data_IF_356484491960
#
_entry.id   IF_356484491960
#
_cell.length_a   1.000
_cell.length_b   1.000
_cell.length_c   1.000
_cell.angle_alpha   90.00
_cell.angle_beta   90.00
_cell.angle_gamma   90.00
#
_symmetry.space_group_name_H-M   'P 1'
#
loop_
_entity.id
_entity.type
_entity.pdbx_description
1 polymer ?
#
# COMPACT_ATOMS: atom_id res chain seq x y z
N UNK A 1 -7.59 -32.38 2.62
CA UNK A 1 -6.22 -31.27 2.16
C UNK A 1 -6.01 -32.15 0.30
N UNK A 2 -5.73 -33.06 0.23
CA UNK A 2 -5.27 -33.26 -0.71
C UNK A 2 -6.19 -33.11 -2.22
N UNK A 3 -7.73 -33.92 -1.90
CA UNK A 3 -9.31 -33.60 -2.57
C UNK A 3 -9.12 -31.89 -2.94
N UNK A 4 -8.28 -30.94 -1.88
CA UNK A 4 -8.99 -29.59 -2.31
C UNK A 4 -7.89 -28.74 -3.12
N UNK A 5 -6.98 -28.96 -2.66
CA UNK A 5 -5.22 -28.20 -2.80
C UNK A 5 -4.37 -29.40 -3.81
N UNK A 6 -4.89 -30.03 -4.18
CA UNK A 6 -4.14 -31.35 -5.05
C UNK A 6 -2.66 -31.63 -5.29
N UNK A 7 -2.31 -31.51 -3.52
CA UNK A 7 -1.03 -30.92 -2.98
C UNK A 7 0.09 -32.08 -4.30
N UNK A 8 -0.38 -33.34 -4.31
CA UNK A 8 0.62 -34.77 -4.99
C UNK A 8 0.91 -33.92 -6.57
N UNK A 9 -0.50 -33.75 -7.08
CA UNK A 9 -0.42 -32.90 -8.43
C UNK A 9 0.69 -31.48 -8.67
N UNK A 10 0.89 -30.95 -7.68
CA UNK A 10 1.59 -30.19 -7.85
C UNK A 10 2.88 -30.07 -7.21
N UNK A 11 3.24 -31.37 -6.80
CA UNK A 11 4.69 -31.64 -6.36
C UNK A 11 4.95 -31.01 -5.01
N UNK A 12 3.94 -30.92 -4.01
CA UNK A 12 3.74 -30.03 -2.60
C UNK A 12 3.42 -31.27 -1.31
N UNK A 13 3.85 -31.01 -0.41
CA UNK A 13 3.47 -31.49 0.94
C UNK A 13 2.52 -30.83 2.07
N UNK A 14 1.74 -30.99 2.89
CA UNK A 14 1.17 -29.94 3.34
C UNK A 14 2.46 -29.82 4.51
N UNK A 15 3.37 -30.49 4.94
CA UNK A 15 4.43 -29.69 5.80
C UNK A 15 5.26 -28.69 4.94
N UNK A 16 5.51 -28.73 4.02
CA UNK A 16 6.10 -27.86 2.91
C UNK A 16 4.81 -26.19 2.78
N UNK A 17 3.93 -26.47 2.16
CA UNK A 17 3.19 -25.51 2.45
C UNK A 17 2.49 -24.76 3.90
N UNK A 18 2.59 -25.53 4.86
CA UNK A 18 2.56 -24.84 6.40
C UNK A 18 3.83 -24.14 6.55
N UNK A 19 5.13 -24.49 5.91
CA UNK A 19 6.24 -23.90 5.77
C UNK A 19 6.40 -22.66 5.00
N UNK A 20 5.67 -23.06 4.31
CA UNK A 20 5.77 -21.62 3.12
C UNK A 20 4.80 -20.65 3.60
N UNK A 21 3.66 -20.86 4.09
CA UNK A 21 2.77 -20.01 4.49
C UNK A 21 3.07 -19.12 5.48
N UNK A 22 3.70 -19.93 6.68
CA UNK A 22 3.94 -19.18 7.74
C UNK A 22 5.70 -18.73 7.26
N UNK A 23 6.34 -18.85 6.32
CA UNK A 23 7.91 -17.76 5.62
C UNK A 23 6.78 -16.58 4.81
N UNK A 24 5.90 -16.88 3.77
CA UNK A 24 4.96 -15.47 3.39
C UNK A 24 4.89 -14.89 4.43
N UNK A 25 3.66 -15.28 5.60
CA UNK A 25 3.70 -14.39 6.75
C UNK A 25 4.41 -13.74 7.44
N UNK A 26 5.15 -14.61 7.64
CA UNK A 26 7.03 -13.58 8.29
C UNK A 26 7.00 -12.52 7.53
N UNK A 27 7.08 -12.57 6.25
CA UNK A 27 7.77 -11.55 5.08
C UNK A 27 7.28 -10.07 5.15
N UNK A 28 5.77 -10.71 5.52
CA UNK A 28 4.94 -9.68 5.04
C UNK A 28 4.04 -9.28 6.59
N UNK A 29 4.17 -9.52 7.71
CA UNK A 29 3.84 -9.49 9.29
C UNK A 29 4.20 -7.63 9.31
N UNK A 30 4.68 -7.41 8.66
CA UNK A 30 4.81 -5.37 9.07
C UNK A 30 4.15 -4.97 8.79
N UNK A 31 2.88 -5.14 7.83
CA UNK A 31 1.62 -4.37 7.47
C UNK A 31 0.80 -4.32 8.72
N UNK A 32 0.47 -5.35 9.85
CA UNK A 32 -0.43 -5.29 10.82
C UNK A 32 -0.15 -4.25 11.17
N UNK A 33 1.13 -3.71 11.39
CA UNK A 33 1.67 -2.39 11.86
C UNK A 33 1.28 -1.28 11.36
N UNK A 34 2.11 -1.40 10.49
CA UNK A 34 2.16 -0.37 9.50
C UNK A 34 0.90 0.26 8.93
N UNK A 35 0.10 -0.65 8.24
CA UNK A 35 -1.67 -0.06 7.55
C UNK A 35 -2.45 1.02 8.50
N UNK A 36 -2.70 0.12 9.99
CA UNK A 36 -3.59 0.78 10.66
C UNK A 36 -2.42 2.59 10.80
N UNK A 37 -1.50 2.47 10.98
CA UNK A 37 -1.00 3.79 11.28
C UNK A 37 -0.75 4.38 9.86
N UNK A 38 -0.66 3.91 8.69
CA UNK A 38 -0.95 4.78 7.83
C UNK A 38 -2.19 5.20 7.82
N UNK A 39 -3.55 4.81 7.89
CA UNK A 39 -4.51 5.01 7.94
C UNK A 39 -5.14 5.82 8.54
N UNK A 40 -4.61 5.34 10.04
CA UNK A 40 -4.93 6.86 11.24
C UNK A 40 -4.29 7.92 10.92
N UNK A 41 -3.24 8.57 10.36
CA UNK A 41 -2.13 9.70 10.21
C UNK A 41 -1.16 8.78 11.52
N UNK A 42 -0.97 8.00 12.15
CA UNK A 42 -0.31 7.66 12.91
C UNK A 42 -0.86 7.90 14.54
N UNK A 43 -2.09 8.18 14.28
CA UNK A 43 -2.61 8.28 16.00
C UNK A 43 -2.60 6.68 16.58
N UNK A 44 -1.92 6.15 17.01
CA UNK A 44 -1.57 4.81 17.47
C UNK A 44 -2.36 4.39 19.05
N UNK A 45 -3.33 3.47 18.93
CA UNK A 45 -4.03 3.17 20.16
C UNK A 45 -5.05 4.15 19.95
N UNK A 46 -5.72 4.83 19.04
CA UNK A 46 -7.27 5.39 18.97
C UNK A 46 -7.68 4.19 18.82
N UNK A 47 -9.44 4.89 18.78
CA UNK A 47 -10.42 3.78 18.22
C UNK A 47 -9.81 3.32 17.37
N UNK A 48 -10.43 4.56 16.24
CA UNK A 48 -10.49 4.26 14.74
C UNK A 48 -8.97 2.90 14.41
N UNK A 49 -7.74 3.65 14.90
CA UNK A 49 -6.47 2.92 15.07
C UNK A 49 -6.79 1.41 14.28
N UNK A 50 -7.48 0.87 16.26
CA UNK A 50 -8.03 -0.23 16.67
C UNK A 50 -9.17 -1.02 15.88
N UNK A 51 -9.92 -0.56 15.46
CA UNK A 51 -11.04 -1.07 14.24
C UNK A 51 -10.05 -1.07 12.86
N UNK A 52 -8.63 -0.41 12.35
CA UNK A 52 -8.49 -0.50 11.08
C UNK A 52 -7.60 -1.52 11.37
N UNK A 53 -6.87 -1.53 12.71
CA UNK A 53 -5.90 -3.05 12.55
C UNK A 53 -6.55 -4.39 12.84
N UNK A 54 -7.82 -3.91 13.20
CA UNK A 54 -8.96 -5.66 13.29
C UNK A 54 -9.38 -5.32 11.41
N UNK A 55 -9.48 -4.63 11.17
CA UNK A 55 -9.87 -4.83 9.93
C UNK A 55 -9.10 -5.13 8.68
N UNK A 56 -7.65 -4.85 9.17
CA UNK A 56 -6.43 -5.19 8.39
C UNK A 56 -6.67 -6.96 8.45
N UNK A 57 -6.87 -7.38 9.82
CA UNK A 57 -6.26 -8.60 9.95
C UNK A 57 -7.00 -9.78 9.26
N UNK A 58 -8.50 -9.07 9.43
CA UNK A 58 -9.74 -9.51 8.69
C UNK A 58 -9.64 -9.63 7.73
N UNK A 59 -9.87 -8.32 6.43
CA UNK A 59 -9.57 -8.53 5.38
C UNK A 59 -8.54 -9.35 4.76
N UNK A 60 -7.22 -9.23 5.41
CA UNK A 60 -5.99 -9.83 4.65
C UNK A 60 -6.65 -11.39 4.78
N UNK A 61 -7.15 -12.20 6.08
CA UNK A 61 -7.40 -13.25 5.99
C UNK A 61 -8.78 -13.30 5.26
N UNK A 62 -9.60 -12.97 4.69
CA UNK A 62 -10.91 -13.00 3.78
C UNK A 62 -10.19 -13.03 2.14
N UNK A 63 -9.33 -12.11 1.62
CA UNK A 63 -8.95 -11.96 0.17
C UNK A 63 -7.86 -13.03 0.37
N UNK A 64 -6.75 -13.51 1.04
CA UNK A 64 -6.16 -14.68 0.73
C UNK A 64 -6.84 -16.10 1.23
N UNK A 65 -7.84 -15.96 2.14
CA UNK A 65 -8.55 -17.32 1.91
C UNK A 65 -9.61 -17.69 0.62
N UNK A 66 -10.20 -16.12 0.08
CA UNK A 66 -10.60 -16.58 -1.35
C UNK A 66 -9.62 -16.75 -2.42
N UNK A 67 -8.71 -16.22 -2.03
CA UNK A 67 -7.38 -16.93 -3.24
C UNK A 67 -7.02 -18.17 -3.32
N UNK A 68 -6.87 -18.37 -2.14
CA UNK A 68 -6.87 -20.19 -1.34
C UNK A 68 -7.79 -21.26 -2.31
N UNK A 69 -8.70 -20.55 -2.41
CA UNK A 69 -10.33 -21.58 -2.60
C UNK A 69 -10.15 -21.57 -4.29
N UNK A 70 -10.42 -19.98 -4.30
CA UNK A 70 -10.88 -19.58 -6.17
C UNK A 70 -9.66 -19.90 -6.83
N UNK A 71 -8.55 -19.55 -6.90
CA UNK A 71 -7.39 -19.68 -7.63
C UNK A 71 -6.51 -20.85 -7.20
N UNK A 72 -6.71 -21.63 -6.20
CA UNK A 72 -5.48 -22.39 -5.68
C UNK A 72 -3.93 -22.14 -5.69
N UNK A 73 -3.72 -20.78 -5.46
CA UNK A 73 -2.40 -20.31 -5.89
C UNK A 73 -1.78 -19.81 -4.10
N UNK A 74 -0.24 -20.15 -3.93
CA UNK A 74 0.09 -19.84 -3.06
C UNK A 74 0.42 -18.12 -2.64
N UNK A 75 -0.62 -17.32 -3.07
CA UNK A 75 -0.39 -16.05 -2.56
C UNK A 75 -1.05 -15.55 -1.52
N UNK A 76 -0.81 -14.39 -0.95
CA UNK A 76 -1.32 -13.74 -0.01
C UNK A 76 -1.32 -12.48 0.02
N UNK A 77 -2.36 -12.00 0.62
CA UNK A 77 -3.21 -10.97 -0.02
C UNK A 77 -3.07 -10.12 1.23
N UNK A 78 -3.14 -8.95 1.06
CA UNK A 78 -2.91 -7.69 2.22
C UNK A 78 -3.43 -6.08 1.71
N UNK A 79 -3.75 -5.23 2.74
CA UNK A 79 -4.03 -4.00 2.20
C UNK A 79 -2.88 -3.20 1.42
N UNK A 80 -3.12 -3.21 0.27
CA UNK A 80 -1.62 -2.81 -0.50
C UNK A 80 -0.94 -1.09 0.10
N UNK A 81 0.38 -0.61 0.34
CA UNK A 81 0.82 -0.10 0.21
C UNK A 81 0.72 1.63 -0.49
N UNK A 82 0.70 1.38 -1.47
CA UNK A 82 0.33 2.63 -2.40
C UNK A 82 -0.80 3.18 -2.81
N UNK A 83 -1.99 1.78 -2.60
CA UNK A 83 -2.63 2.26 -2.61
C UNK A 83 -3.71 2.64 -0.84
N UNK A 84 -2.77 2.14 0.05
CA UNK A 84 -3.01 2.74 1.38
C UNK A 84 -2.59 3.73 1.29
N UNK A 85 -1.09 4.69 1.16
CA UNK A 85 -0.60 6.14 1.37
C UNK A 85 -1.76 7.21 0.39
N UNK A 86 -2.14 6.81 -0.71
CA UNK A 86 -2.83 7.37 -1.36
C UNK A 86 -4.57 7.24 -0.52
N UNK A 87 -5.24 6.41 -0.15
CA UNK A 87 -6.11 6.80 0.31
C UNK A 87 -6.15 7.39 1.98
N UNK A 88 -5.13 7.52 2.66
CA UNK A 88 -5.20 8.43 3.86
C UNK A 88 -5.01 9.96 3.13
N UNK A 89 -3.92 10.03 1.97
CA UNK A 89 -4.31 11.77 1.56
C UNK A 89 -5.64 11.76 1.06
N UNK A 90 -6.36 11.07 0.77
CA UNK A 90 -7.54 11.63 0.32
C UNK A 90 -8.38 11.56 1.20
N UNK A 91 -8.37 10.80 2.73
CA UNK A 91 -9.36 11.08 3.47
C UNK A 91 -8.83 12.32 4.29
N UNK A 92 -7.92 12.66 4.60
CA UNK A 92 -7.35 14.50 5.11
C UNK A 92 -7.51 15.46 4.08
N UNK A 93 -7.84 15.24 2.27
CA UNK A 93 -8.24 16.09 1.65
C UNK A 93 -9.42 16.09 1.69
N UNK A 94 -10.52 15.33 1.89
CA UNK A 94 -11.88 15.20 1.92
C UNK A 94 -12.16 15.87 3.39
N UNK A 95 -11.52 15.52 4.58
CA UNK A 95 -11.14 16.06 6.37
C UNK A 95 -11.58 17.45 5.90
N UNK A 96 -10.30 18.51 4.78
CA UNK A 96 -10.42 19.50 5.09
C UNK A 96 -11.54 20.31 4.05
N UNK A 97 -11.63 19.93 2.53
CA UNK A 97 -12.45 20.07 2.26
C UNK A 97 -13.99 20.54 2.50
N UNK A 98 -14.24 19.26 3.39
CA UNK A 98 -15.67 19.68 4.12
C UNK A 98 -15.72 19.92 5.64
N UNK A 99 -14.42 20.03 5.52
CA UNK A 99 -14.18 21.12 7.06
C UNK A 99 -15.01 19.87 8.37
N UNK A 100 -14.77 18.45 8.13
CA UNK A 100 -14.82 17.45 8.92
C UNK A 100 -14.09 16.78 9.59
N UNK A 101 -14.46 16.06 10.70
CA UNK A 101 -13.28 15.08 11.08
C UNK A 101 -13.10 14.11 10.02
N UNK A 102 -11.73 13.87 10.77
CA UNK A 102 -10.61 12.74 9.94
C UNK A 102 -11.53 11.13 10.06
N UNK A 103 -12.39 11.23 11.31
CA UNK A 103 -13.18 9.27 10.96
C UNK A 103 -14.34 9.56 10.27
N UNK A 104 -15.20 10.83 10.46
CA UNK A 104 -16.05 10.83 8.85
C UNK A 104 -15.55 11.00 7.63
N UNK A 105 -14.15 11.61 7.35
CA UNK A 105 -14.07 11.56 5.98
C UNK A 105 -13.45 10.33 5.36
N UNK A 106 -12.90 9.43 6.40
CA UNK A 106 -12.25 7.69 6.36
C UNK A 106 -13.85 7.58 6.05
N UNK A 107 -14.54 7.73 6.63
CA UNK A 107 -16.04 6.42 6.44
C UNK A 107 -16.67 7.11 4.74
N UNK A 108 -16.37 8.30 4.59
CA UNK A 108 -16.73 8.77 3.08
C UNK A 108 -15.97 8.32 2.41
N UNK A 109 -14.50 7.95 2.36
CA UNK A 109 -13.14 7.32 1.82
C UNK A 109 -13.67 5.84 1.52
N UNK A 110 -14.26 5.26 2.54
CA UNK A 110 -14.68 3.81 1.96
C UNK A 110 -15.84 3.74 1.30
N UNK A 111 -16.38 4.62 0.91
CA UNK A 111 -17.38 4.47 0.10
C UNK A 111 -16.78 4.57 -1.60
N UNK A 112 -15.77 4.99 -2.04
CA UNK A 112 -14.69 4.88 -2.99
C UNK A 112 -14.35 3.91 -2.69
N UNK A 113 -14.01 2.79 -1.80
CA UNK A 113 -13.25 1.85 -2.10
C UNK A 113 -14.22 1.00 -1.97
N UNK A 114 -15.43 0.70 -1.44
CA UNK A 114 -16.45 -0.16 -2.07
C UNK A 114 -17.05 -0.27 -3.00
N UNK A 115 -17.24 1.07 -3.72
CA UNK A 115 -17.61 1.03 -5.11
C UNK A 115 -16.70 0.70 -6.45
N UNK A 116 -15.31 0.79 -5.58
CA UNK A 116 -14.35 0.61 -6.80
C UNK A 116 -13.90 -0.61 -6.89
N UNK A 117 -14.37 -1.73 -5.62
CA UNK A 117 -13.98 -3.05 -5.10
C UNK A 117 -15.02 -3.90 -5.98
N UNK A 118 -16.45 -3.34 -6.30
CA UNK A 118 -17.94 -3.80 -6.72
C UNK A 118 -17.56 -3.67 -8.52
N UNK A 119 -17.09 -2.57 -8.92
CA UNK A 119 -16.68 -2.10 -10.13
C UNK A 119 -15.53 -3.15 -10.67
N UNK A 120 -14.61 -3.43 -10.14
CA UNK A 120 -13.57 -4.03 -10.00
C UNK A 120 -13.82 -5.71 -10.15
N UNK A 121 -14.73 -6.10 -9.43
CA UNK A 121 -15.15 -7.74 -9.29
C UNK A 121 -16.31 -7.41 -10.51
N UNK A 122 -17.24 -6.63 -11.31
CA UNK A 122 -17.87 -6.83 -12.55
C UNK A 122 -16.62 -6.78 -13.80
N UNK A 123 -16.07 -6.08 -13.60
CA UNK A 123 -14.67 -6.17 -14.97
C UNK A 123 -14.19 -7.75 -14.88
N UNK A 124 -13.82 -7.88 -13.49
CA UNK A 124 -13.24 -9.92 -13.58
C UNK A 124 -13.95 -10.46 -13.62
N UNK A 125 -15.10 -10.64 -13.37
CA UNK A 125 -16.07 -11.56 -14.21
C UNK A 125 -16.38 -11.51 -15.61
N UNK A 126 -16.36 -10.46 -16.12
CA UNK A 126 -16.90 -9.87 -17.54
C UNK A 126 -15.62 -10.03 -18.21
N UNK A 127 -14.22 -10.31 -17.98
CA UNK A 127 -13.15 -10.40 -18.69
C UNK A 127 -12.91 -9.37 -19.25
N UNK A 128 -13.10 -7.86 -18.63
CA UNK A 128 -13.08 -6.87 -19.39
C UNK A 128 -11.68 -6.20 -18.91
N UNK A 129 -11.11 -6.69 -17.86
CA UNK A 129 -9.69 -6.34 -17.08
C UNK A 129 -8.30 -6.27 -18.73
N UNK A 130 -8.38 -7.41 -18.78
CA UNK A 130 -7.48 -7.54 -19.73
C UNK A 130 -7.20 -6.55 -20.98
N UNK A 131 -8.50 -6.21 -21.16
CA UNK A 131 -8.88 -4.97 -22.46
C UNK A 131 -8.19 -3.92 -21.85
N UNK A 132 -8.69 -3.25 -21.09
CA UNK A 132 -8.27 -1.78 -19.83
C UNK A 132 -6.90 -1.88 -20.01
N UNK A 133 -6.24 -2.89 -19.94
CA UNK A 133 -4.89 -2.88 -19.20
C UNK A 133 -4.19 -3.07 -20.57
N UNK A 134 -4.65 -3.51 -21.50
CA UNK A 134 -3.60 -3.54 -22.73
C UNK A 134 -4.20 -2.14 -23.48
N UNK A 135 -4.95 -1.45 -23.09
CA UNK A 135 -5.43 -0.34 -23.80
C UNK A 135 -4.49 0.84 -23.16
N UNK A 136 -3.67 0.67 -21.75
CA UNK A 136 -3.26 1.54 -21.06
C UNK A 136 -1.60 1.52 -21.70
N UNK A 137 -0.89 3.01 -21.80
CA UNK A 137 0.35 2.56 -22.54
C UNK A 137 1.41 1.89 -21.53
N UNK A 138 2.43 1.20 -22.52
CA UNK A 138 2.74 0.10 -21.38
C UNK A 138 3.95 0.91 -20.47
N UNK A 139 4.70 2.15 -21.11
CA UNK A 139 5.60 3.54 -19.98
C UNK A 139 5.01 3.63 -18.76
N UNK A 140 3.42 3.94 -18.89
CA UNK A 140 2.69 4.27 -17.90
C UNK A 140 2.50 3.60 -16.89
N UNK A 141 2.24 1.92 -17.17
CA UNK A 141 2.08 1.20 -16.70
C UNK A 141 3.77 0.29 -16.06
N UNK A 142 4.59 0.53 -16.69
CA UNK A 142 5.81 0.23 -15.53
C UNK A 142 6.16 0.91 -14.75
N UNK A 143 5.82 2.78 -14.77
CA UNK A 143 6.36 3.32 -14.07
C UNK A 143 5.76 3.74 -12.95
N UNK A 144 3.86 2.95 -12.87
CA UNK A 144 3.72 3.19 -11.25
C UNK A 144 4.27 2.55 -10.40
N UNK A 145 4.48 1.25 -10.46
CA UNK A 145 5.02 0.48 -9.39
C UNK A 145 6.49 2.06 -8.37
N UNK A 146 7.25 2.15 -9.35
CA UNK A 146 8.09 2.76 -9.25
C UNK A 146 8.36 4.22 -8.90
N UNK A 147 6.93 5.15 -9.16
CA UNK A 147 6.80 6.44 -8.44
C UNK A 147 6.20 6.27 -7.19
N UNK A 148 5.39 5.22 -6.93
CA UNK A 148 4.70 4.92 -5.64
C UNK A 148 5.85 4.39 -5.14
N UNK A 149 6.89 3.78 -4.92
CA UNK A 149 8.02 3.44 -4.22
C UNK A 149 8.95 4.67 -4.02
N UNK A 150 8.85 5.62 -4.95
CA UNK A 150 9.34 7.08 -4.23
C UNK A 150 8.44 7.96 -3.35
N UNK A 151 7.00 7.66 -3.61
CA UNK A 151 6.21 8.43 -3.03
C UNK A 151 6.07 7.98 -1.48
N UNK A 152 6.12 6.21 -1.34
CA UNK A 152 6.25 6.22 -0.13
C UNK A 152 7.79 5.81 0.55
N UNK A 153 8.79 5.97 0.32
CA UNK A 153 9.92 6.49 0.63
C UNK A 153 10.12 8.19 0.89
N UNK A 154 9.44 8.81 0.41
CA UNK A 154 8.79 10.31 0.81
C UNK A 154 7.91 10.36 2.00
N UNK A 155 7.56 9.46 2.39
CA UNK A 155 6.39 9.41 3.52
C UNK A 155 7.39 8.84 4.62
N UNK A 156 7.86 8.24 4.25
CA UNK A 156 8.95 7.57 5.20
C UNK A 156 9.86 8.53 5.86
N UNK A 157 10.86 9.11 4.79
CA UNK A 157 11.84 10.29 5.51
C UNK A 157 10.82 11.64 6.01
N UNK A 158 9.78 11.64 5.79
CA UNK A 158 9.48 13.42 5.82
C UNK A 158 8.63 12.88 6.70
N UNK A 159 6.84 13.07 6.51
CA UNK A 159 5.96 12.78 7.75
C UNK A 159 5.95 12.23 8.53
N UNK A 160 6.76 10.74 8.49
CA UNK A 160 6.56 9.89 9.63
C UNK A 160 8.26 9.77 10.25
N UNK A 161 9.26 10.04 9.58
CA UNK A 161 10.75 10.26 10.11
C UNK A 161 11.12 11.92 11.05
N UNK A 162 10.41 12.70 9.87
CA UNK A 162 10.57 14.13 10.52
C UNK A 162 12.04 14.24 9.75
N UNK A 163 12.61 14.30 8.85
CA UNK A 163 13.41 14.35 8.31
C UNK A 163 13.36 15.81 7.80
N UNK A 164 12.43 15.63 7.28
CA UNK A 164 11.98 16.91 6.28
C UNK A 164 10.71 17.02 6.78
N UNK A 165 10.10 18.42 6.66
CA UNK A 165 8.70 18.50 6.87
C UNK A 165 7.52 19.75 6.06
N UNK A 166 6.64 19.82 5.69
CA UNK A 166 6.02 21.00 5.02
C UNK A 166 5.57 22.30 5.57
N UNK A 167 6.71 23.02 5.47
CA UNK A 167 6.56 24.47 6.20
C UNK A 167 5.24 25.13 5.62
N UNK A 168 4.81 25.29 7.34
CA UNK A 168 3.28 26.33 7.39
C UNK A 168 3.62 27.30 6.54
N UNK A 169 2.33 26.93 5.36
CA UNK A 169 2.28 28.53 4.39
C UNK A 169 2.73 28.91 3.11
N UNK A 170 4.11 27.54 2.97
CA UNK A 170 4.51 27.36 1.64
C UNK A 170 4.15 27.01 0.74
N UNK A 171 3.19 27.17 -0.38
CA UNK A 171 2.58 25.82 -1.06
C UNK A 171 3.92 25.44 -2.30
N UNK A 172 5.20 25.52 -2.01
CA UNK A 172 5.93 25.24 -2.92
C UNK A 172 6.92 24.04 -2.80
N UNK A 173 6.64 22.97 -3.88
CA UNK A 173 6.72 21.53 -3.89
C UNK A 173 8.80 21.46 -3.60
N UNK A 174 9.02 22.56 -4.23
CA UNK A 174 10.52 22.30 -4.11
C UNK A 174 11.12 22.76 -2.67
N UNK A 175 9.95 23.25 -1.63
CA UNK A 175 10.69 23.73 -0.33
C UNK A 175 10.97 22.87 0.43
N UNK A 176 10.23 21.81 0.34
CA UNK A 176 10.23 20.31 1.40
C UNK A 176 12.31 19.66 0.78
N UNK A 177 12.08 19.73 -0.64
CA UNK A 177 13.84 19.18 -0.50
C UNK A 177 14.67 20.51 -0.75
N UNK A 178 14.56 21.45 -0.50
CA UNK A 178 15.63 22.38 0.01
C UNK A 178 15.99 22.48 1.34
N UNK A 179 15.01 22.22 1.94
CA UNK A 179 15.75 22.10 4.19
C UNK A 179 15.39 20.85 4.48
N UNK A 180 16.11 19.62 3.37
CA UNK A 180 15.91 18.26 4.01
C UNK A 180 16.88 17.90 4.93
N UNK A 181 18.11 19.37 6.02
CA UNK A 181 18.35 18.45 6.87
C UNK A 181 18.29 20.14 7.91
N UNK A 182 17.60 21.45 7.41
CA UNK A 182 17.21 22.12 7.87
C UNK A 182 16.03 21.94 9.09
N UNK A 183 14.94 20.99 8.47
CA UNK A 183 14.20 20.47 9.25
C UNK A 183 14.66 20.05 10.65
N UNK A 184 15.61 19.17 10.36
CA UNK A 184 16.42 19.32 11.75
C UNK A 184 16.58 20.12 13.17
N UNK A 185 16.62 21.35 12.70
CA UNK A 185 17.20 22.61 13.46
C UNK A 185 15.95 22.35 15.12
N UNK A 186 16.27 22.41 16.02
CA UNK A 186 16.05 22.83 17.21
C UNK A 186 14.65 23.88 16.91
N UNK A 187 14.52 24.77 16.82
CA UNK A 187 13.95 25.73 16.88
C UNK A 187 12.61 25.44 15.60
N UNK A 188 12.91 24.78 14.39
CA UNK A 188 11.93 24.34 13.50
C UNK A 188 11.08 23.64 14.11
N UNK A 189 11.89 22.30 14.60
CA UNK A 189 11.10 21.12 15.27
C UNK A 189 9.76 21.53 16.68
N UNK A 190 10.35 22.78 17.39
CA UNK A 190 9.80 23.29 18.55
C UNK A 190 8.22 23.79 18.05
N UNK A 191 8.87 24.94 16.59
CA UNK A 191 7.66 25.67 16.42
C UNK A 191 6.60 25.21 14.93
N UNK A 192 7.27 24.29 14.57
CA UNK A 192 6.33 23.48 13.59
C UNK A 192 5.84 21.97 13.58
N UNK A 193 6.70 21.59 14.61
CA UNK A 193 5.74 19.64 15.08
C UNK A 193 5.32 19.15 16.10
N UNK A 194 5.53 20.53 17.10
CA UNK A 194 4.91 20.12 18.59
C UNK A 194 5.90 19.09 19.18
N UNK A 195 6.99 18.82 18.80
CA UNK A 195 7.63 17.31 18.90
C UNK A 195 9.14 17.82 19.31
N UNK A 196 9.60 17.51 20.83
CA UNK A 196 10.75 17.74 21.71
C UNK A 196 12.04 17.15 20.41
N UNK A 197 12.89 17.99 20.32
CA UNK A 197 14.33 17.74 19.42
C UNK A 197 14.38 16.59 19.75
N UNK A 198 14.94 15.95 21.27
CA UNK A 198 15.47 14.43 21.46
C UNK A 198 14.93 13.64 20.75
N UNK A 199 13.25 13.35 21.08
CA UNK A 199 12.60 12.45 20.26
C UNK A 199 12.77 12.37 18.62
N UNK A 200 13.01 13.63 18.10
CA UNK A 200 12.92 13.37 16.69
C UNK A 200 14.15 12.86 16.58
N UNK A 201 15.59 13.49 16.53
CA UNK A 201 16.91 12.65 16.50
C UNK A 201 16.78 11.10 16.64
N UNK A 202 16.21 10.59 17.87
CA UNK A 202 15.93 9.20 18.20
C UNK A 202 15.40 8.82 17.11
N UNK A 203 14.58 9.26 16.49
CA UNK A 203 13.51 8.92 15.34
C UNK A 203 14.20 8.40 14.28
N UNK A 204 14.67 9.50 13.67
CA UNK A 204 15.85 9.71 12.47
C UNK A 204 16.99 8.81 12.98
N UNK A 205 17.27 8.82 14.00
CA UNK A 205 18.74 7.63 13.90
C UNK A 205 18.18 6.13 13.71
N UNK A 206 17.09 5.74 14.87
CA UNK A 206 16.76 4.78 14.90
C UNK A 206 16.16 4.01 13.55
N UNK A 207 15.59 5.35 12.91
CA UNK A 207 14.87 5.15 11.25
C UNK A 207 16.37 4.34 10.28
N UNK A 208 17.46 4.92 9.96
CA UNK A 208 18.07 4.85 9.68
C UNK A 208 19.13 3.36 10.45
N UNK A 209 18.98 3.25 11.58
CA UNK A 209 19.46 1.87 12.09
C UNK A 209 18.58 0.78 11.44
N UNK A 210 17.38 0.73 12.01
CA UNK A 210 16.41 0.06 11.26
C UNK A 210 16.56 -0.20 9.58
N UNK A 211 16.84 1.18 8.85
CA UNK A 211 16.94 0.41 7.28
C UNK A 211 18.06 0.01 7.00
N UNK A 212 19.11 -0.09 7.42
CA UNK A 212 20.55 -0.36 7.35
C UNK A 212 20.47 -2.39 8.17
N UNK A 213 19.86 -2.29 9.01
CA UNK A 213 19.63 -3.88 9.47
C UNK A 213 18.82 -4.45 8.69
N UNK A 214 17.77 -3.98 7.95
CA UNK A 214 16.96 -4.51 6.98
C UNK A 214 17.64 -4.63 5.49
N UNK A 215 18.44 -3.84 5.03
CA UNK A 215 19.10 -4.11 4.09
C UNK A 215 20.26 -4.94 4.28
N UNK A 216 20.88 -5.20 5.01
CA UNK A 216 22.22 -6.14 5.56
C UNK A 216 21.60 -7.38 5.54
N UNK A 217 20.35 -7.49 6.18
CA UNK A 217 19.63 -9.14 6.50
C UNK A 217 19.16 -9.51 4.99
N UNK A 218 18.31 -8.42 4.54
CA UNK A 218 18.05 -8.72 3.01
C UNK A 218 19.23 -9.16 1.96
N UNK A 219 20.32 -8.58 2.16
CA UNK A 219 21.58 -8.67 1.43
C UNK A 219 22.56 -10.16 1.90
N UNK A 220 22.46 -10.22 2.75
CA UNK A 220 21.84 -12.14 3.31
C UNK A 220 21.30 -13.16 2.95
N UNK A 221 20.08 -13.18 2.19
CA UNK A 221 19.62 -13.76 1.82
C UNK A 221 18.24 -14.35 3.17
N UNK A 222 17.84 -12.91 4.12
CA UNK A 222 16.99 -13.35 5.14
C UNK A 222 15.44 -13.02 4.97
N UNK A 223 14.84 -13.79 4.29
CA UNK A 223 13.73 -13.60 3.70
C UNK A 223 12.70 -12.70 5.19
N UNK A 224 12.64 -12.33 6.27
CA UNK A 224 12.40 -12.23 7.17
C UNK A 224 12.97 -10.97 7.81
N UNK A 225 13.75 -10.49 6.72
CA UNK A 225 14.83 -8.84 7.04
C UNK A 225 13.76 -7.76 7.24
N UNK A 226 12.88 -7.74 6.81
CA UNK A 226 11.72 -6.33 6.99
C UNK A 226 11.20 -6.16 8.34
N UNK A 227 10.92 -7.39 8.75
CA UNK A 227 9.83 -7.70 10.84
C UNK A 227 11.41 -7.64 11.24
N UNK A 228 12.17 -8.71 11.00
CA UNK A 228 13.25 -8.02 12.24
C UNK A 228 14.14 -7.22 12.29
N UNK A 229 14.20 -6.23 11.20
CA UNK A 229 15.03 -4.62 11.53
C UNK A 229 14.13 -3.82 11.93
N UNK A 230 12.46 -3.86 11.50
CA UNK A 230 11.27 -2.97 12.53
C UNK A 230 11.73 -3.76 13.60
N UNK A 231 11.36 -4.89 14.73
CA UNK A 231 11.51 -5.11 15.88
C UNK A 231 12.99 -4.54 16.18
N UNK A 232 14.04 -4.87 15.50
CA UNK A 232 15.33 -4.37 16.00
C UNK A 232 15.60 -2.83 16.11
N UNK A 233 15.03 -1.94 15.08
CA UNK A 233 14.43 -0.63 15.17
C UNK A 233 13.50 -0.19 16.55
N UNK A 234 12.83 -1.20 16.46
CA UNK A 234 12.05 -0.49 18.01
C UNK A 234 12.56 -0.62 19.63
N UNK A 235 13.11 -1.80 19.20
CA UNK A 235 14.09 -2.50 20.72
C UNK A 235 14.94 -1.08 20.82
N UNK A 236 15.87 -0.83 19.70
CA UNK A 236 16.64 0.53 19.87
C UNK A 236 16.26 2.21 20.51
N UNK A 237 14.99 1.80 19.34
CA UNK A 237 14.00 3.56 19.99
C UNK A 237 13.24 2.92 21.51
N UNK A 238 12.80 2.00 22.23
CA UNK A 238 12.37 2.18 23.82
C UNK A 238 13.53 1.99 23.88
N UNK A 239 14.61 1.52 24.01
CA UNK A 239 15.81 1.93 24.84
C UNK A 239 16.50 3.15 24.66
N UNK A 240 16.28 3.97 23.71
CA UNK A 240 16.39 5.02 23.52
C UNK A 240 15.58 6.35 24.27
N UNK A 241 14.15 6.28 24.22
CA UNK A 241 13.32 6.59 24.92
C UNK A 241 13.23 6.55 26.43
N UNK A 242 13.86 5.01 26.79
CA UNK A 242 14.23 5.00 28.19
C UNK A 242 15.44 6.00 29.23
N UNK A 243 16.37 5.91 28.13
CA UNK A 243 17.67 6.09 28.43
C UNK A 243 17.22 7.97 28.43
N UNK A 244 17.24 8.53 27.24
CA UNK A 244 17.54 9.82 27.04
C UNK A 244 16.15 10.63 27.36
N UNK A 245 15.18 10.23 26.99
CA UNK A 245 14.18 11.04 27.51
C UNK A 245 12.94 10.51 28.69
N UNK A 246 13.90 9.55 29.26
CA UNK A 246 13.32 9.19 30.87
C UNK A 246 11.41 8.83 30.49
N UNK A 247 11.15 8.17 29.52
CA UNK A 247 9.52 7.76 29.27
C UNK A 247 9.77 6.09 29.10
N UNK A 248 8.98 5.92 30.01
CA UNK A 248 8.43 4.27 29.55
C UNK A 248 7.85 3.97 28.71
N UNK A 249 8.16 3.31 27.64
CA UNK A 249 7.74 3.07 26.32
C UNK A 249 6.84 1.71 26.36
N UNK A 250 6.59 0.98 27.29
CA UNK A 250 5.45 -0.19 28.03
C UNK A 250 4.63 0.41 28.55
N UNK A 251 4.20 1.94 28.89
CA UNK A 251 3.32 2.64 30.03
C UNK A 251 1.98 1.99 29.14
N UNK A 252 1.18 2.24 27.81
CA UNK A 252 0.81 2.02 27.36
C UNK A 252 0.15 0.54 27.45
N UNK A 253 1.04 -0.50 27.61
CA UNK A 253 1.11 -1.99 27.72
C UNK A 253 0.04 -2.21 29.49
N UNK A 254 0.51 -1.48 30.04
CA UNK A 254 -0.50 -1.70 31.24
C UNK A 254 -1.97 -1.34 31.64
N UNK A 255 -2.51 -2.38 31.92
CA UNK A 255 -3.52 -2.52 32.02
C UNK A 255 -4.75 -2.95 30.30
N UNK A 256 -3.92 -2.67 29.32
CA UNK A 256 -4.19 -3.39 27.90
C UNK A 256 -4.83 -4.65 27.57
N UNK A 257 -5.74 -4.27 26.68
CA UNK A 257 -6.72 -6.17 26.66
C UNK A 257 -5.42 -6.43 25.28
N UNK A 258 -5.72 -7.32 25.31
CA UNK A 258 -5.22 -8.50 24.29
C UNK A 258 -6.37 -8.77 23.29
N UNK A 259 -8.03 -9.05 24.21
CA UNK A 259 -8.64 -9.42 23.40
C UNK A 259 -9.35 -8.35 22.08
N UNK A 260 -9.75 -8.72 21.41
CA UNK A 260 -9.62 -7.82 19.99
C UNK A 260 -10.81 -7.05 20.29
N UNK A 261 -10.77 -5.34 20.01
CA UNK A 261 -11.91 -4.56 20.46
C UNK A 261 -12.50 -4.32 19.29
N UNK A 262 -13.94 -5.73 18.98
CA UNK A 262 -14.76 -5.45 17.77
C UNK A 262 -15.79 -4.37 18.22
N UNK A 263 -15.77 -3.86 18.89
CA UNK A 263 -16.86 -2.78 19.51
C UNK A 263 -16.26 -1.76 18.50
N UNK A 264 -14.65 -1.03 18.46
CA UNK A 264 -14.77 -0.42 17.91
C UNK A 264 -14.78 0.15 16.73
N UNK A 265 -14.31 -1.49 16.06
CA UNK A 265 -14.57 -1.76 14.80
C UNK A 265 -15.78 -1.45 14.69
N UNK A 266 -16.80 -1.83 14.88
CA UNK A 266 -18.74 -1.79 14.89
C UNK A 266 -19.00 -0.82 14.77
N UNK A 267 -18.75 0.25 15.49
CA UNK A 267 -19.05 1.67 15.87
C UNK A 267 -18.08 2.06 14.80
N UNK A 268 -16.96 2.18 14.25
CA UNK A 268 -16.36 2.96 13.41
C UNK A 268 -16.16 2.89 12.02
N UNK A 269 -15.89 1.72 12.04
CA UNK A 269 -15.90 0.96 10.38
C UNK A 269 -16.42 -0.46 9.77
N UNK A 270 -17.03 -1.03 10.34
CA UNK A 270 -17.76 -2.34 10.00
C UNK A 270 -19.07 -1.73 9.31
N UNK A 271 -19.28 -1.83 8.05
CA UNK A 271 -20.26 -1.17 7.21
C UNK A 271 -20.48 0.81 7.52
N UNK A 272 -19.44 1.05 8.27
CA UNK A 272 -20.21 2.36 8.68
C UNK A 272 -19.54 3.48 7.36
N UNK A 273 -19.99 3.62 6.21
CA UNK A 273 -19.94 4.02 5.35
C UNK A 273 -20.87 5.59 5.15
N UNK A 274 -20.43 6.59 5.02
CA UNK A 274 -20.82 7.74 5.02
C UNK A 274 -20.78 8.26 3.75
N UNK A 275 -22.43 8.13 2.88
CA UNK A 275 -23.15 8.08 1.61
C UNK A 275 -23.22 9.82 1.67
N UNK A 276 -23.66 10.46 2.50
CA UNK A 276 -23.36 12.19 2.87
C UNK A 276 -22.45 13.17 2.61
N UNK A 277 -20.94 12.69 3.33
CA UNK A 277 -19.96 13.26 3.01
C UNK A 277 -19.85 12.80 1.60
N UNK A 278 -19.87 11.39 1.22
CA UNK A 278 -19.15 11.27 0.04
C UNK A 278 -20.02 12.12 -1.23
N UNK A 279 -21.26 11.94 -1.30
CA UNK A 279 -21.74 12.76 -2.00
C UNK A 279 -21.37 14.20 -2.44
N UNK A 280 -20.76 14.90 -1.03
CA UNK A 280 -20.97 15.83 -0.89
C UNK A 280 -19.25 16.97 -1.15
N UNK A 281 -18.82 15.44 -1.63
CA UNK A 281 -17.15 16.04 -2.36
C UNK A 281 -17.57 16.16 -3.73
N UNK A 282 -19.04 15.89 -4.32
CA UNK A 282 -19.22 16.08 -5.78
C UNK A 282 -18.63 14.52 -6.38
N UNK A 283 -19.91 14.79 -7.32
CA UNK A 283 -20.13 13.34 -8.56
C UNK A 283 -18.73 12.77 -9.22
N UNK A 284 -18.17 14.77 -9.54
CA UNK A 284 -16.65 14.11 -10.72
C UNK A 284 -15.74 14.10 -10.12
N UNK A 285 -15.65 14.33 -9.06
CA UNK A 285 -14.45 14.31 -8.03
C UNK A 285 -14.36 12.81 -7.60
N UNK A 286 -15.72 12.12 -7.04
CA UNK A 286 -15.50 10.41 -6.64
C UNK A 286 -15.46 9.86 -7.55
N UNK A 287 -15.96 9.85 -9.37
CA UNK A 287 -16.04 9.03 -10.54
C UNK A 287 -14.34 9.08 -10.97
N UNK A 288 -13.71 10.21 -11.04
CA UNK A 288 -12.12 10.30 -10.92
C UNK A 288 -11.69 9.41 -9.53
N UNK A 289 -11.70 9.62 -8.55
CA UNK A 289 -11.35 9.00 -7.38
C UNK A 289 -11.61 7.49 -7.76
N UNK A 290 -12.65 6.75 -7.86
CA UNK A 290 -12.95 5.50 -8.19
C UNK A 290 -12.21 4.77 -9.51
N UNK A 291 -12.08 5.42 -10.73
CA UNK A 291 -11.27 5.38 -11.47
C UNK A 291 -9.99 5.04 -11.53
N UNK A 292 -9.54 6.46 -10.45
CA UNK A 292 -8.04 6.39 -10.46
C UNK A 292 -7.39 4.96 -9.58
N UNK A 293 -8.38 4.46 -8.24
CA UNK A 293 -8.03 3.65 -7.32
C UNK A 293 -8.26 2.10 -8.39
N UNK A 294 -9.29 2.39 -9.32
CA UNK A 294 -9.46 1.13 -10.06
C UNK A 294 -8.18 0.65 -10.94
N UNK A 295 -7.71 2.17 -11.23
CA UNK A 295 -6.29 1.90 -12.16
C UNK A 295 -5.18 1.44 -11.43
N UNK A 296 -5.06 1.67 -10.55
CA UNK A 296 -3.43 1.51 -9.31
C UNK A 296 -3.76 0.53 -9.06
N UNK A 297 -4.76 -0.38 -8.34
CA UNK A 297 -5.67 -1.64 -7.92
C UNK A 297 -4.91 -2.54 -9.21
N UNK A 298 -5.76 -2.48 -10.05
CA UNK A 298 -5.27 -3.42 -11.51
C UNK A 298 -4.05 -3.46 -12.05
N UNK A 299 -3.19 -2.68 -11.96
CA UNK A 299 -1.68 -2.51 -12.24
C UNK A 299 -0.77 -3.23 -10.90
N UNK A 300 -1.23 -2.62 -9.75
CA UNK A 300 -0.55 -3.46 -8.76
C UNK A 300 -0.80 -4.71 -8.78
N UNK A 301 -1.92 -5.73 -8.48
CA UNK A 301 -2.08 -6.91 -8.64
C UNK A 301 -1.89 -7.33 -10.01
N UNK A 302 -2.42 -7.21 -11.25
CA UNK A 302 -1.75 -7.86 -12.34
C UNK A 302 -0.27 -7.90 -12.23
N UNK A 303 0.56 -7.08 -11.57
CA UNK A 303 2.24 -7.00 -11.94
C UNK A 303 2.63 -7.69 -10.75
N UNK A 304 2.05 -8.02 -9.66
CA UNK A 304 2.32 -8.72 -7.97
C UNK A 304 1.98 -10.21 -9.17
N UNK A 305 0.78 -10.21 -9.25
CA UNK A 305 0.37 -11.81 -9.82
C UNK A 305 1.44 -12.35 -11.03
N UNK A 306 1.58 -11.77 -11.86
CA UNK A 306 2.36 -12.23 -12.88
C UNK A 306 3.85 -11.86 -12.91
N UNK A 307 4.50 -10.86 -12.13
CA UNK A 307 5.70 -11.53 -11.51
C UNK A 307 6.04 -12.37 -10.08
N UNK A 308 5.27 -12.90 -9.68
CA UNK A 308 5.16 -14.07 -8.41
C UNK A 308 4.84 -15.07 -9.17
N UNK A 309 4.16 -15.47 -9.79
CA UNK A 309 3.70 -16.70 -10.86
C UNK A 309 4.82 -16.61 -11.84
N UNK A 310 5.68 -16.12 -12.33
CA UNK A 310 6.56 -15.73 -13.25
C UNK A 310 8.12 -16.38 -12.59
N UNK A 311 7.97 -15.63 -11.20
CA UNK A 311 9.44 -16.45 -10.23
C UNK A 311 8.82 -17.53 -9.67
N UNK A 312 8.01 -18.23 -9.56
CA UNK A 312 7.10 -19.45 -9.21
C UNK A 312 6.97 -20.85 -10.06
N UNK A 313 7.72 -20.11 -11.55
CA UNK A 313 7.58 -20.97 -12.66
C UNK A 313 5.82 -21.65 -12.91
N UNK A 314 5.04 -20.48 -12.20
CA UNK A 314 3.59 -20.99 -12.77
C UNK A 314 3.09 -20.41 -13.75
N UNK A 315 3.46 -20.12 -14.89
CA UNK A 315 3.02 -19.18 -16.19
C UNK A 315 3.16 -20.40 -17.06
N UNK A 316 2.52 -19.63 -18.28
CA UNK A 316 2.35 -20.65 -19.46
C UNK A 316 3.40 -20.33 -20.10
N UNK A 317 3.65 -21.00 -21.50
CA UNK A 317 4.73 -20.55 -22.86
C UNK A 317 4.68 -19.00 -22.73
N UNK A 318 3.09 -18.96 -22.97
CA UNK A 318 3.24 -17.60 -23.37
C UNK A 318 3.18 -16.87 -22.27
N UNK A 319 3.73 -16.90 -20.91
CA UNK A 319 3.96 -16.20 -20.22
C UNK A 319 2.65 -15.65 -19.12
N UNK A 320 1.59 -16.29 -19.35
CA UNK A 320 0.46 -15.98 -18.45
C UNK A 320 0.03 -17.06 -16.97
N UNK A 321 -0.09 -16.32 -16.59
CA UNK A 321 -0.53 -16.77 -14.90
C UNK A 321 -2.09 -18.04 -15.52
N UNK A 322 -2.24 -19.63 -15.08
CA UNK A 322 -3.45 -20.05 -14.89
C UNK A 322 -4.15 -19.49 -13.90
N UNK A 323 -5.47 -19.65 -13.66
CA UNK A 323 -6.26 -19.06 -13.64
C UNK A 323 -6.11 -17.32 -12.88
N UNK A 324 -6.11 -16.99 -13.82
CA UNK A 324 -5.74 -15.31 -13.63
C UNK A 324 -6.93 -14.72 -12.92
N UNK A 325 -8.14 -14.90 -13.80
CA UNK A 325 -9.37 -14.50 -13.81
C UNK A 325 -9.69 -14.73 -12.19
N UNK A 326 -9.98 -16.52 -11.53
CA UNK A 326 -10.31 -16.67 -10.67
C UNK A 326 -9.11 -15.54 -9.31
N UNK A 327 -7.85 -15.64 -9.59
CA UNK A 327 -6.99 -14.40 -8.86
C UNK A 327 -7.64 -13.10 -9.19
N UNK A 328 -7.94 -12.47 -10.11
CA UNK A 328 -8.27 -11.28 -10.06
C UNK A 328 -9.91 -10.56 -9.16
N UNK A 329 -10.27 -12.27 -9.43
CA UNK A 329 -12.12 -12.50 -8.52
C UNK A 329 -12.07 -12.22 -6.88
N UNK A 330 -10.56 -12.96 -6.91
CA UNK A 330 -10.23 -12.92 -5.60
C UNK A 330 -9.76 -11.65 -4.42
N UNK A 331 -9.25 -11.32 -5.55
CA UNK A 331 -8.93 -9.46 -5.68
C UNK A 331 -9.69 -8.87 -4.64
N UNK A 332 -10.41 -9.01 -6.09
CA UNK A 332 -11.58 -7.84 -6.02
C UNK A 332 -12.35 -8.21 -4.90
N UNK A 333 -12.99 -9.38 -3.93
CA UNK A 333 -13.59 -9.77 -3.62
C UNK A 333 -13.11 -8.97 -1.70
N UNK A 334 -11.51 -9.37 -2.04
CA UNK A 334 -10.16 -9.10 -0.71
C UNK A 334 -10.55 -7.46 -0.60
N UNK A 335 -11.07 -6.32 -1.97
CA UNK A 335 -11.10 -4.88 -1.63
C UNK A 335 -12.84 -4.58 -1.26
N UNK A 336 -13.64 -5.26 -1.07
CA UNK A 336 -14.59 -5.14 -1.09
C UNK A 336 -14.71 -5.53 0.63
N UNK A 337 -14.39 -6.85 1.01
CA UNK A 337 -14.42 -6.88 2.06
C UNK A 337 -13.18 -5.98 2.73
N UNK A 338 -12.06 -5.63 2.44
CA UNK A 338 -11.62 -4.41 2.93
C UNK A 338 -12.33 -3.63 3.65
N UNK A 339 -12.84 -2.83 2.60
CA UNK A 339 -13.92 -1.86 2.42
C UNK A 339 -14.60 -1.67 3.78
N UNK A 340 -15.22 -3.17 3.36
CA UNK A 340 -16.50 -3.28 4.67
C UNK A 340 -15.89 -3.46 6.08
N UNK A 341 -15.44 -3.68 5.67
CA UNK A 341 -14.37 -4.13 7.75
C UNK A 341 -13.71 -2.47 8.26
N UNK A 342 -13.39 -1.73 6.87
CA UNK A 342 -12.41 -0.62 7.38
C UNK A 342 -10.72 -0.45 6.82
N UNK A 343 -11.09 -1.24 6.39
CA UNK A 343 -9.62 -1.00 5.23
C UNK A 343 -9.54 -0.63 4.02
N UNK A 344 -8.45 0.13 2.96
CA UNK A 344 -8.43 0.17 1.66
C UNK A 344 -7.94 -0.66 1.30
N UNK A 345 -8.47 -0.83 -0.23
CA UNK A 345 -8.16 -1.96 -0.74
C UNK A 345 -6.81 -2.94 -0.88
N UNK A 346 -7.16 -4.35 -0.71
CA UNK A 346 -6.59 -5.77 -0.48
C UNK A 346 -5.96 -6.12 -1.53
N UNK A 347 -5.06 -6.51 -1.66
CA UNK A 347 -4.36 -6.67 -2.99
C UNK A 347 -3.36 -8.16 -2.60
N UNK A 348 -2.77 -8.60 -4.17
CA UNK A 348 -1.69 -9.74 -4.04
C UNK A 348 -0.64 -9.31 -3.41
N UNK A 349 0.53 -9.71 -2.55
CA UNK A 349 1.80 -9.07 -2.19
C UNK A 349 2.44 -10.06 -2.68
N UNK A 350 3.79 -8.72 -3.21
CA UNK A 350 4.87 -9.48 -3.92
C UNK A 350 5.83 -10.41 -2.95
N UNK A 351 5.48 -9.78 -1.56
CA UNK A 351 6.40 -11.11 -0.81
C UNK A 351 5.83 -12.77 -0.69
N UNK A 352 4.79 -12.81 -1.24
CA UNK A 352 4.27 -14.25 -1.51
C UNK A 352 5.22 -14.84 -2.52
N UNK A 353 6.50 -14.47 -2.84
CA UNK A 353 7.44 -15.29 -3.54
C UNK A 353 8.11 -15.73 -2.96
N UNK A 354 8.29 -15.16 -1.50
CA UNK A 354 9.41 -15.39 -0.23
C UNK A 354 8.59 -17.35 -0.29
N UNK A 355 7.38 -17.57 -0.05
CA UNK A 355 6.52 -19.01 -0.06
C UNK A 355 7.07 -19.53 -0.76
N UNK A 356 6.52 -19.27 -2.08
CA UNK A 356 6.88 -20.02 -3.06
C UNK A 356 8.20 -20.66 -3.55
N UNK A 357 9.23 -19.49 -3.10
CA UNK A 357 10.47 -20.20 -3.39
C UNK A 357 11.27 -21.30 -1.64
N UNK A 358 10.21 -21.51 -0.63
CA UNK A 358 9.95 -22.06 0.64
C UNK A 358 9.46 -23.28 0.08
N UNK A 359 9.21 -24.13 -1.69
CA UNK A 359 8.56 -24.61 -2.12
C UNK A 359 6.91 -25.00 -1.80
N UNK A 360 5.92 -23.31 -1.18
CA UNK A 360 4.38 -23.65 -1.55
C UNK A 360 3.99 -23.26 -3.04
N UNK A 361 3.28 -23.82 -3.50
CA UNK A 361 2.82 -24.07 -4.79
C UNK A 361 1.23 -23.86 -4.94
N UNK A 362 0.32 -24.29 -3.46
CA UNK A 362 -1.08 -24.47 -3.76
C UNK A 362 -1.73 -23.39 -2.95
N UNK A 363 -3.01 -23.19 -2.39
CA UNK A 363 -3.68 -22.13 -1.48
C UNK A 363 -3.31 -22.86 -0.33
N UNK A 364 -2.72 -23.89 0.05
CA UNK A 364 -3.11 -23.92 1.78
C UNK A 364 -1.49 -23.27 2.54
N UNK A 365 -0.52 -22.81 1.21
CA UNK A 365 0.24 -21.85 1.54
C UNK A 365 -0.46 -21.01 2.11
N UNK A 366 -1.44 -20.28 0.91
CA UNK A 366 -2.32 -19.18 1.26
C UNK A 366 -2.91 -19.42 2.58
N UNK A 367 -3.97 -20.44 2.75
CA UNK A 367 -4.68 -20.55 3.95
C UNK A 367 -3.88 -20.42 5.33
N UNK A 368 -2.71 -20.83 5.30
CA UNK A 368 -1.52 -21.07 6.41
C UNK A 368 -1.52 -19.26 6.77
N UNK A 369 -1.26 -18.88 5.57
CA UNK A 369 -1.12 -17.30 6.38
C UNK A 369 -2.10 -16.50 6.40
N UNK A 370 -3.70 -16.67 6.18
CA UNK A 370 -5.06 -16.26 6.18
C UNK A 370 -4.76 -16.45 8.19
N UNK A 371 -4.60 -17.55 8.66
CA UNK A 371 -4.61 -18.14 10.09
C UNK A 371 -3.63 -17.28 10.49
N UNK A 372 -2.86 -16.97 10.24
CA UNK A 372 -1.92 -16.11 11.04
C UNK A 372 -2.59 -14.63 11.34
N UNK A 373 -2.78 -14.14 10.07
CA UNK A 373 -3.48 -12.87 10.30
C UNK A 373 -4.58 -12.36 11.27
N UNK A 374 -5.81 -14.02 11.43
CA UNK A 374 -6.52 -14.16 12.51
C UNK A 374 -5.75 -14.05 13.64
N UNK A 375 -4.72 -14.94 13.74
CA UNK A 375 -3.95 -15.21 15.09
C UNK A 375 -3.57 -13.72 15.87
N UNK A 376 -2.98 -12.88 14.80
CA UNK A 376 -2.31 -11.59 14.75
C UNK A 376 -3.73 -10.77 15.23
N UNK A 377 -4.77 -10.74 15.50
CA UNK A 377 -6.10 -9.90 15.96
C UNK A 377 -5.78 -9.55 17.44
N UNK A 378 -5.14 -10.76 18.50
CA UNK A 378 -4.36 -10.53 19.92
C UNK A 378 -3.23 -9.81 20.04
N UNK A 379 -2.85 -9.35 19.18
CA UNK A 379 -1.71 -8.97 19.59
C UNK A 379 -1.50 -7.10 19.19
N UNK A 380 -2.71 -6.75 19.13
CA UNK A 380 -2.80 -5.17 18.84
C UNK A 380 -1.93 -3.94 19.84
N UNK A 381 -2.30 -4.41 20.95
CA UNK A 381 -1.24 -3.66 21.95
C UNK A 381 0.19 -3.68 21.78
N UNK A 382 0.71 -4.77 21.99
CA UNK A 382 2.34 -5.08 20.95
C UNK A 382 2.08 -3.97 19.40
N UNK A 383 1.37 -4.69 18.75
CA UNK A 383 1.77 -3.80 17.08
C UNK A 383 1.23 -2.11 17.75
N UNK A 384 0.62 -1.52 18.82
CA UNK A 384 0.53 -0.53 19.18
C UNK A 384 2.10 0.45 19.46
N UNK A 385 2.65 -0.21 20.17
CA UNK A 385 3.49 0.07 20.26
C UNK A 385 5.02 0.30 19.54
N UNK A 386 5.21 0.03 18.59
CA UNK A 386 5.74 -0.11 17.43
C UNK A 386 6.14 1.33 16.79
N UNK A 387 7.29 1.77 16.66
CA UNK A 387 7.23 3.12 16.80
C UNK A 387 7.49 3.73 15.28
N UNK A 388 7.26 4.91 15.19
CA UNK A 388 6.86 5.67 14.00
C UNK A 388 8.53 5.14 13.01
N UNK A 389 9.67 5.21 13.82
CA UNK A 389 11.12 4.91 13.22
C UNK A 389 11.16 3.45 12.74
N UNK A 390 10.60 2.89 13.40
CA UNK A 390 10.68 1.35 13.10
C UNK A 390 9.58 1.10 11.74
N UNK A 391 8.37 1.59 11.69
CA UNK A 391 7.49 1.68 10.07
C UNK A 391 8.20 3.03 9.26
N UNK A 392 8.62 3.34 9.12
CA UNK A 392 9.39 4.45 8.31
C UNK A 392 10.78 3.78 7.82
N UNK A 393 11.34 3.17 8.69
CA UNK A 393 12.88 2.28 7.44
C UNK A 393 11.88 0.69 6.92
N UNK A 394 10.67 0.47 7.56
CA UNK A 394 9.87 -0.61 6.35
C UNK A 394 9.55 0.30 5.00
N UNK A 395 8.90 1.27 5.15
CA UNK A 395 8.49 1.89 3.93
C UNK A 395 9.53 2.73 3.33
N UNK A 396 10.28 2.35 3.85
CA UNK A 396 11.35 3.16 3.19
C UNK A 396 12.32 1.95 2.01
N UNK A 397 12.35 0.47 2.47
CA UNK A 397 12.98 -0.03 1.97
C UNK A 397 11.68 -1.00 1.34
N UNK A 398 10.37 -0.53 1.21
CA UNK A 398 9.53 -1.51 0.16
C UNK A 398 9.46 -0.29 -0.89
N UNK A 399 9.89 1.13 -0.48
CA UNK A 399 9.44 1.78 -1.85
C UNK A 399 11.12 1.76 -2.69
N UNK A 400 12.74 1.21 -1.92
CA UNK A 400 13.55 0.69 -2.39
C UNK A 400 12.91 -0.40 -3.38
N UNK A 401 11.97 -1.22 -3.01
CA UNK A 401 12.46 -2.60 -3.79
C UNK A 401 11.52 -2.38 -4.84
N UNK A 402 10.18 -1.27 -5.00
CA UNK A 402 9.01 -0.85 -6.00
C UNK A 402 10.25 -0.21 -7.09
N UNK A 403 11.27 0.51 -6.92
CA UNK A 403 11.83 0.86 -7.85
C UNK A 403 12.89 0.00 -8.84
N UNK A 404 13.25 -0.91 -8.79
CA UNK A 404 13.10 -2.11 -9.37
C UNK A 404 12.23 -2.16 -10.42
N UNK A 405 10.91 -1.82 -10.85
CA UNK A 405 10.30 -2.00 -11.90
C UNK A 405 11.21 -0.87 -13.35
N UNK A 406 11.81 0.09 -12.94
CA UNK A 406 12.20 1.04 -13.49
C UNK A 406 12.79 0.03 -14.97
N UNK A 407 14.04 -0.82 -14.01
CA UNK A 407 14.25 -1.83 -14.96
C UNK A 407 13.50 -2.37 -16.59
N UNK A 408 13.03 -2.39 -16.32
CA UNK A 408 11.55 -3.03 -17.45
C UNK A 408 11.25 -1.82 -18.39
N UNK A 409 11.38 -0.58 -17.95
CA UNK A 409 11.43 1.14 -18.97
C UNK A 409 12.35 0.93 -19.67
N UNK A 410 11.96 1.00 -21.39
CA UNK A 410 13.28 1.48 -22.17
C UNK A 410 13.45 2.93 -21.93
N UNK A 411 14.79 3.33 -21.53
CA UNK A 411 15.24 4.72 -21.56
C UNK A 411 15.56 5.32 -22.96
N UNK A 412 15.55 4.45 -23.82
CA UNK A 412 15.77 4.95 -25.39
C UNK A 412 14.81 5.46 -25.55
N UNK A 413 13.60 5.18 -25.47
CA UNK A 413 12.13 5.34 -26.47
C UNK A 413 11.60 6.25 -25.34
N UNK A 414 11.48 7.86 -26.16
CA UNK A 414 11.14 8.58 -25.59
C UNK A 414 9.72 8.40 -25.18
N UNK A 415 8.82 7.76 -25.51
CA UNK A 415 7.58 7.80 -25.84
C UNK A 415 7.35 6.97 -24.70
N UNK A 416 7.93 6.30 -23.98
CA UNK A 416 7.85 5.71 -22.83
C UNK A 416 8.55 6.42 -21.62
N UNK A 417 9.96 6.62 -21.83
CA UNK A 417 11.07 7.57 -20.56
C UNK A 417 10.10 8.71 -20.00
N UNK A 418 9.27 9.30 -21.10
CA UNK A 418 8.96 11.18 -20.55
C UNK A 418 8.08 11.35 -19.69
N UNK A 419 6.72 10.50 -20.12
CA UNK A 419 5.49 10.02 -19.48
C UNK A 419 6.24 8.97 -17.71
N UNK A 420 7.28 8.25 -17.24
CA UNK A 420 7.43 7.72 -16.67
C UNK A 420 8.35 9.08 -15.50
N UNK A 421 9.05 9.34 -16.26
CA UNK A 421 9.36 10.29 -15.07
C UNK A 421 8.92 11.88 -14.89
N UNK A 422 7.88 11.75 -15.55
CA UNK A 422 6.71 12.88 -15.26
C UNK A 422 6.04 12.40 -13.74
N UNK A 423 5.85 11.38 -14.14
CA UNK A 423 4.67 10.32 -13.36
C UNK A 423 6.13 10.13 -11.68
N UNK A 424 7.10 9.91 -12.19
CA UNK A 424 8.10 9.47 -10.61
C UNK A 424 8.16 11.06 -10.45
N UNK A 425 8.26 11.69 -10.99
CA UNK A 425 8.58 12.92 -10.20
C UNK A 425 7.29 14.18 -9.48
N UNK A 426 6.05 13.89 -10.29
CA UNK A 426 4.80 14.44 -9.50
C UNK A 426 4.03 13.43 -8.74
N UNK A 427 4.08 12.28 -8.86
CA UNK A 427 3.54 11.47 -7.58
C UNK A 427 4.49 11.89 -5.92
N UNK A 428 5.59 12.17 -5.68
CA UNK A 428 6.39 12.36 -4.14
C UNK A 428 6.09 13.83 -3.98
N UNK A 429 5.93 14.48 -4.84
CA UNK A 429 5.57 15.89 -4.72
C UNK A 429 4.50 16.53 -4.49
N UNK A 430 3.50 16.29 -5.46
CA UNK A 430 1.87 16.51 -5.17
C UNK A 430 1.76 15.18 -3.79
N UNK A 431 1.95 14.75 -3.27
CA UNK A 431 1.39 13.70 -2.48
C UNK A 431 0.21 12.88 -3.43
N UNK A 432 0.07 12.54 -4.81
CA UNK A 432 -0.96 12.19 -5.38
C UNK A 432 -0.49 11.47 -6.46
N UNK A 433 -0.89 9.92 -5.87
CA UNK A 433 -0.98 8.93 -7.31
C UNK A 433 -1.72 9.43 -8.87
N UNK A 434 -2.75 9.86 -8.26
CA UNK A 434 -3.58 10.40 -8.97
C UNK A 434 -3.04 11.62 -10.18
N UNK A 435 -2.60 12.49 -9.45
CA UNK A 435 -2.02 13.61 -10.28
C UNK A 435 -0.22 12.92 -11.59
N UNK A 436 -0.02 11.70 -10.92
CA UNK A 436 1.31 11.48 -11.28
C UNK A 436 0.90 10.60 -12.22
N UNK A 437 -0.59 9.56 -12.37
CA UNK A 437 -1.00 8.76 -13.28
C UNK A 437 -1.54 10.22 -14.45
N UNK A 438 -2.21 11.03 -13.87
CA UNK A 438 -3.45 11.92 -14.60
C UNK A 438 -2.17 12.55 -15.44
N UNK A 439 -0.78 13.09 -15.06
CA UNK A 439 0.13 13.75 -16.06
C UNK A 439 0.82 12.63 -16.73
N UNK A 440 0.99 11.48 -16.58
CA UNK A 440 1.81 10.79 -17.04
C UNK A 440 1.17 10.36 -18.49
N UNK A 441 -0.38 10.05 -18.17
CA UNK A 441 -1.21 10.05 -19.41
C UNK A 441 -1.64 11.28 -20.14
N UNK A 442 -1.56 12.21 -20.12
CA UNK A 442 -1.90 13.59 -20.68
C UNK A 442 -0.57 13.74 -21.36
N UNK A 443 0.90 13.38 -20.91
CA UNK A 443 1.90 14.03 -21.49
C UNK A 443 2.49 12.49 -22.76
N UNK A 444 2.62 11.33 -22.29
CA UNK A 444 2.19 9.88 -23.13
C UNK A 444 0.92 10.81 -24.70
N UNK A 445 -0.32 11.33 -24.46
CA UNK A 445 -0.86 11.31 -25.32
C UNK A 445 -0.21 12.43 -25.71
N UNK A 446 -0.17 13.75 -25.68
CA UNK A 446 0.72 14.66 -26.35
C UNK A 446 1.76 14.16 -27.53
N UNK A 447 2.83 13.39 -26.91
CA UNK A 447 4.02 12.88 -27.55
C UNK A 447 3.64 12.14 -28.38
N UNK A 448 2.60 11.56 -28.57
CA UNK A 448 1.65 10.80 -29.27
C UNK A 448 0.90 11.40 -30.36
N UNK A 449 0.25 12.04 -30.07
CA UNK A 449 -0.48 12.97 -31.27
C UNK A 449 0.62 14.50 -31.90
N UNK A 450 1.32 14.92 -31.23
CA UNK A 450 2.72 15.71 -31.84
C UNK A 450 3.30 15.04 -32.69
N UNK A 451 3.81 13.41 -32.30
CA UNK A 451 4.91 12.77 -33.09
C UNK A 451 4.15 12.07 -34.94
N UNK A 452 2.66 12.82 -34.71
CA UNK A 452 2.05 12.08 -35.97
C UNK A 452 1.79 10.83 -35.38
N UNK A 453 1.90 10.12 -34.24
CA UNK A 453 1.48 8.77 -33.94
C UNK A 453 -0.25 8.57 -33.51
N UNK A 454 -0.39 9.53 -33.49
CA UNK A 454 -1.86 9.66 -33.09
C UNK A 454 -2.70 8.94 -33.02
N UNK A 455 -2.98 7.90 -33.90
CA UNK A 455 -3.38 6.62 -34.30
C UNK A 455 -3.58 5.48 -33.36
N UNK A 456 -2.27 5.28 -32.94
CA UNK A 456 -1.66 3.99 -31.92
C UNK A 456 -2.00 3.97 -30.20
N UNK A 457 -2.41 5.64 -30.46
CA UNK A 457 -3.27 5.57 -28.91
C UNK A 457 -4.68 5.23 -28.55
N UNK A 458 -4.95 4.12 -27.54
CA UNK A 458 -6.41 3.99 -27.58
C UNK A 458 -7.59 5.00 -27.05
N UNK A 459 -8.63 4.24 -27.46
CA UNK A 459 -9.88 5.57 -27.12
C UNK A 459 -9.79 5.64 -25.61
N UNK A 460 -9.41 4.65 -25.01
CA UNK A 460 -9.22 4.57 -23.30
C UNK A 460 -8.51 5.96 -22.84
N UNK A 461 -7.31 5.74 -23.59
CA UNK A 461 -6.52 6.92 -22.90
C UNK A 461 -6.17 8.12 -23.49
N UNK A 462 -7.21 8.31 -24.20
CA UNK A 462 -7.83 9.75 -24.61
C UNK A 462 -8.82 10.44 -24.05
N UNK A 463 -9.31 9.66 -23.37
CA UNK A 463 -10.69 9.65 -22.76
C UNK A 463 -10.35 9.77 -21.38
N UNK A 464 -9.51 9.20 -20.74
CA UNK A 464 -8.70 9.34 -19.55
C UNK A 464 -7.92 10.36 -19.06
N UNK A 465 -7.53 10.75 -20.45
CA UNK A 465 -6.38 12.03 -20.75
C UNK A 465 -6.96 12.92 -20.18
N UNK A 466 -7.77 13.26 -21.12
CA UNK A 466 -9.45 14.09 -21.22
C UNK A 466 -9.81 14.35 -19.76
N UNK A 467 -10.26 13.38 -19.15
CA UNK A 467 -11.00 13.54 -17.71
C UNK A 467 -9.88 13.90 -16.56
N UNK A 468 -8.47 13.42 -16.46
CA UNK A 468 -7.38 14.25 -15.89
C UNK A 468 -7.14 15.37 -16.12
N UNK A 469 -7.23 15.88 -17.38
CA UNK A 469 -7.01 17.51 -18.04
C UNK A 469 -8.44 18.21 -17.69
N UNK A 470 -9.64 18.03 -17.63
CA UNK A 470 -10.54 18.33 -16.96
C UNK A 470 -10.18 18.66 -15.63
N UNK A 471 -10.39 17.82 -14.64
CA UNK A 471 -9.83 17.29 -12.93
C UNK A 471 -8.80 18.41 -12.94
N UNK A 472 -7.83 18.96 -13.41
CA UNK A 472 -7.15 19.72 -13.08
C UNK A 472 -7.30 21.32 -13.13
N UNK A 473 -8.11 21.62 -14.53
CA UNK A 473 -8.35 22.92 -14.44
C UNK A 473 -9.86 23.06 -13.80
N UNK A 474 -10.91 21.90 -13.90
CA UNK A 474 -12.21 22.44 -13.47
C UNK A 474 -12.56 22.46 -12.08
N UNK A 475 -11.88 21.36 -11.54
CA UNK A 475 -11.73 21.06 -9.83
C UNK A 475 -10.78 21.85 -9.26
N UNK A 476 -11.34 22.59 -8.66
CA UNK A 476 -10.52 23.66 -7.08
C UNK A 476 -10.95 23.28 -6.21
#
# INVERSE_FOLDING_TARGET
MEKLFRLKQNGTSVKTEIIAGLTTFMTMAYIIALNPNLLTNFDTGSPLWNAVFLATCIASAVGTVCMAFLANKPFVMAPGMGLNSFFAVICGNIAALLNTDYTSAFQAAMCIIVVEGVVFLLLSVFNIRDKIVHAIPLGVRLGIGPAIGLMLMNIGFGSNAGIYAEGNGYASPFFVMRDFFGAMTPSLIQDGMGKEYGQMVLTVITMFLGLFVIVLLAKKGKKSAVLIGMLSSSVVYWAGEAIFLHVNPFASLRGASFLPRFGDMAEITLFQFDFTDFFRIGWFTAITLIITFCMIDMFDTIGTLVGTASRAGMTDKDGNMPKMKEALTADAVGTIAGACCGTSTVTTFVESASGVEAGGRTGLTALTAAFMFLACMFIAPIAAIIPAAATSAALIYVGILMLQGLKNVDFTDLDQIVPVCIMVLAMPISGSIGHGIGLAMISHTVIKVFSGKAREVSVLTYVVAALFLIKFFAVV
#
